data_IF_981576703026
#
_entry.id   IF_981576703026
#
_cell.length_a   1.000
_cell.length_b   1.000
_cell.length_c   1.000
_cell.angle_alpha   90.00
_cell.angle_beta   90.00
_cell.angle_gamma   90.00
#
_symmetry.space_group_name_H-M   'P 1'
#
loop_
_entity.id
_entity.type
_entity.pdbx_description
1 polymer ?
#
# COMPACT_ATOMS: atom_id res chain seq x y z
N UNK A 1 0.03 10.85 -24.89
CA UNK A 1 -1.08 11.77 -23.96
C UNK A 1 -0.37 12.57 -23.66
N UNK A 2 -0.14 14.00 -23.75
CA UNK A 2 0.44 15.10 -23.34
C UNK A 2 -0.53 15.32 -21.59
N UNK A 3 0.56 15.09 -20.81
CA UNK A 3 -0.01 15.49 -19.23
C UNK A 3 -0.85 16.74 -19.10
N UNK A 4 -1.75 17.10 -19.12
CA UNK A 4 -2.53 18.36 -18.98
C UNK A 4 -2.37 19.15 -17.38
N UNK A 5 -0.90 18.56 -16.91
CA UNK A 5 -0.95 19.20 -16.08
C UNK A 5 0.25 19.84 -15.37
N UNK A 6 -0.31 21.56 -15.37
CA UNK A 6 0.63 22.42 -14.98
C UNK A 6 0.32 23.19 -13.57
N UNK A 7 1.67 23.77 -13.35
CA UNK A 7 2.06 23.93 -12.28
C UNK A 7 2.28 25.40 -12.35
N UNK A 8 2.05 26.35 -11.30
CA UNK A 8 2.80 27.40 -11.37
C UNK A 8 4.22 27.90 -10.86
N UNK A 9 5.09 28.50 -11.53
CA UNK A 9 6.26 28.99 -10.91
C UNK A 9 6.43 29.83 -9.60
N UNK A 10 7.42 30.45 -9.46
CA UNK A 10 7.73 31.56 -8.43
C UNK A 10 7.28 32.70 -8.99
N UNK A 11 7.21 33.01 -10.33
CA UNK A 11 6.74 34.09 -10.98
C UNK A 11 5.07 34.54 -11.05
N UNK A 12 4.48 33.23 -11.00
CA UNK A 12 3.37 32.73 -11.12
C UNK A 12 2.83 31.91 -12.25
N UNK A 13 3.63 31.73 -13.10
CA UNK A 13 3.48 31.70 -14.30
C UNK A 13 3.06 29.86 -14.08
N UNK A 14 2.52 29.35 -15.38
CA UNK A 14 1.58 27.77 -15.71
C UNK A 14 2.43 27.09 -16.40
N UNK A 15 3.58 26.57 -15.82
CA UNK A 15 4.34 25.84 -16.78
C UNK A 15 3.87 24.22 -16.43
N UNK A 16 4.23 23.05 -17.64
CA UNK A 16 3.84 22.18 -17.45
C UNK A 16 4.79 21.57 -16.44
N UNK A 17 4.22 20.27 -15.89
CA UNK A 17 5.03 19.13 -14.26
C UNK A 17 6.49 18.81 -14.62
N UNK A 18 6.12 18.48 -15.54
CA UNK A 18 8.04 18.15 -16.46
C UNK A 18 8.73 18.77 -16.90
N UNK A 19 8.40 20.36 -16.42
CA UNK A 19 9.85 21.34 -16.99
C UNK A 19 9.89 21.53 -15.45
N UNK A 20 9.82 21.28 -14.02
CA UNK A 20 9.94 20.63 -12.92
C UNK A 20 10.90 19.92 -12.76
N UNK A 21 11.22 19.02 -13.41
CA UNK A 21 12.51 17.18 -13.54
C UNK A 21 13.79 17.86 -13.46
N UNK A 22 14.48 17.55 -12.63
CA UNK A 22 15.63 17.28 -12.67
C UNK A 22 16.52 16.64 -13.90
N UNK A 23 17.82 16.74 -14.75
CA UNK A 23 18.04 15.29 -15.28
C UNK A 23 18.89 14.77 -14.64
N UNK A 24 19.51 15.43 -12.96
CA UNK A 24 20.10 14.77 -12.43
C UNK A 24 19.29 13.62 -11.45
N UNK A 25 18.18 13.39 -11.90
CA UNK A 25 16.84 12.74 -11.24
C UNK A 25 16.79 12.86 -9.36
N UNK A 26 17.39 14.54 -9.20
CA UNK A 26 16.82 15.05 -7.75
C UNK A 26 15.62 15.12 -7.40
N UNK A 27 14.90 14.68 -6.47
CA UNK A 27 13.53 15.63 -6.09
C UNK A 27 13.79 17.11 -6.27
N UNK A 28 12.60 17.53 -6.90
CA UNK A 28 12.12 19.11 -6.82
C UNK A 28 11.02 19.09 -5.68
N UNK A 29 11.22 19.80 -5.15
CA UNK A 29 9.93 20.63 -4.26
C UNK A 29 9.98 21.67 -4.67
N UNK A 30 7.74 22.25 -4.99
CA UNK A 30 7.55 23.24 -5.15
C UNK A 30 6.52 23.53 -4.17
N UNK A 31 6.80 24.79 -3.33
CA UNK A 31 6.10 24.96 -2.25
C UNK A 31 5.09 25.89 -2.65
N UNK A 32 3.52 25.84 -1.86
CA UNK A 32 2.91 26.72 -1.86
C UNK A 32 2.17 27.34 -3.43
N UNK A 33 2.33 26.42 -4.36
CA UNK A 33 1.91 26.17 -5.82
C UNK A 33 0.19 26.53 -6.04
N UNK A 34 0.36 26.86 -7.11
CA UNK A 34 -0.96 26.09 -7.92
C UNK A 34 -1.09 25.80 -8.59
N UNK A 35 -2.18 24.22 -8.97
CA UNK A 35 -1.92 23.95 -10.35
C UNK A 35 -3.23 23.61 -11.10
N UNK A 36 -3.20 23.35 -12.33
CA UNK A 36 -3.42 23.16 -13.77
C UNK A 36 -4.47 24.86 -13.64
N UNK A 37 -5.41 24.53 -14.84
CA UNK A 37 -6.10 25.71 -15.95
C UNK A 37 -7.02 27.01 -13.85
N UNK A 38 -7.91 25.75 -13.55
CA UNK A 38 -8.27 26.00 -12.37
C UNK A 38 -7.69 26.92 -11.22
N UNK A 39 -6.19 27.10 -11.17
CA UNK A 39 -5.21 27.33 -10.10
C UNK A 39 -5.42 27.01 -8.62
N UNK A 40 -5.98 26.01 -8.72
CA UNK A 40 -5.83 25.14 -7.29
C UNK A 40 -5.01 25.67 -5.85
N UNK A 41 -5.01 25.61 -5.18
CA UNK A 41 -3.82 25.69 -4.75
C UNK A 41 -3.40 24.54 -3.82
N UNK A 42 -1.73 24.54 -3.43
CA UNK A 42 -1.42 22.86 -3.21
C UNK A 42 -0.07 23.34 -1.98
N UNK A 43 -0.46 23.17 -0.97
CA UNK A 43 0.96 23.78 0.13
C UNK A 43 1.98 22.76 -0.81
N UNK A 44 2.15 21.98 -1.45
CA UNK A 44 3.76 20.78 -1.77
C UNK A 44 3.41 20.39 -2.54
N UNK A 45 4.21 20.55 -3.76
CA UNK A 45 4.20 19.25 -5.07
C UNK A 45 5.78 18.96 -4.98
N UNK A 46 5.98 17.51 -4.80
CA UNK A 46 6.64 16.75 -5.55
C UNK A 46 7.30 15.97 -6.73
N UNK A 47 8.09 16.32 -7.32
CA UNK A 47 8.45 15.99 -8.64
C UNK A 47 9.96 15.11 -8.79
N UNK A 48 9.82 13.90 -9.02
CA UNK A 48 10.74 13.04 -8.93
C UNK A 48 11.24 11.81 -10.30
N UNK A 49 12.05 11.89 -10.34
CA UNK A 49 12.64 10.69 -11.59
C UNK A 49 13.49 10.27 -11.14
N UNK A 50 13.89 9.12 -10.17
CA UNK A 50 15.02 8.02 -10.08
C UNK A 50 15.50 7.51 -11.27
N UNK A 51 16.68 6.98 -11.23
CA UNK A 51 17.33 6.03 -11.52
C UNK A 51 16.43 4.49 -12.03
N UNK A 52 15.48 4.00 -12.83
CA UNK A 52 15.30 3.16 -13.05
C UNK A 52 13.96 3.04 -12.73
N UNK A 53 13.06 4.18 -12.78
CA UNK A 53 11.92 4.76 -12.66
C UNK A 53 10.73 4.40 -13.70
N UNK A 54 10.22 3.76 -14.30
CA UNK A 54 9.76 3.43 -15.94
C UNK A 54 9.04 5.01 -15.88
N UNK A 55 8.46 5.81 -14.79
CA UNK A 55 7.45 6.44 -15.32
C UNK A 55 8.23 7.55 -14.02
N UNK A 56 7.91 9.61 -14.65
CA UNK A 56 8.25 10.04 -13.38
C UNK A 56 7.01 10.35 -12.18
N UNK A 57 7.73 10.56 -10.61
CA UNK A 57 5.99 11.34 -10.07
C UNK A 57 6.16 12.29 -10.16
N UNK A 58 4.93 13.00 -9.99
CA UNK A 58 4.48 14.32 -9.42
C UNK A 58 3.12 13.97 -8.69
N UNK A 59 3.76 14.75 -7.04
CA UNK A 59 3.31 14.21 -5.94
C UNK A 59 2.48 15.56 -5.17
N UNK A 60 1.17 15.76 -5.39
CA UNK A 60 0.72 16.61 -4.59
C UNK A 60 0.29 16.69 -3.46
N UNK A 61 0.32 16.95 -2.48
CA UNK A 61 0.48 16.84 -1.28
C UNK A 61 -0.10 18.30 -0.37
N UNK A 62 -0.80 18.29 0.90
CA UNK A 62 -1.61 19.37 1.39
C UNK A 62 -0.28 18.97 2.78
N UNK A 63 0.56 18.32 2.96
CA UNK A 63 1.47 18.38 3.91
C UNK A 63 2.70 18.83 3.62
N UNK A 64 2.30 20.32 3.66
CA UNK A 64 3.64 21.19 3.67
C UNK A 64 4.90 21.24 4.96
N UNK A 65 4.21 20.60 5.98
CA UNK A 65 5.18 20.27 6.76
C UNK A 65 6.89 19.50 6.94
N UNK A 66 5.87 18.34 6.06
CA UNK A 66 6.97 17.02 5.75
C UNK A 66 8.08 17.19 4.74
N UNK A 67 9.11 16.35 5.17
CA UNK A 67 10.39 16.24 3.78
C UNK A 67 9.80 15.38 2.48
N UNK A 68 10.49 16.30 1.43
CA UNK A 68 10.18 15.30 0.42
C UNK A 68 10.57 14.02 0.27
N UNK A 69 11.28 13.72 1.06
CA UNK A 69 11.60 11.64 0.95
C UNK A 69 10.73 11.39 1.77
N UNK A 70 9.74 11.90 2.96
CA UNK A 70 8.90 11.14 3.46
C UNK A 70 7.71 11.19 2.87
N UNK A 71 7.31 12.23 1.66
CA UNK A 71 6.15 12.25 0.92
C UNK A 71 6.10 10.87 -0.09
N UNK A 72 7.50 10.81 -0.66
CA UNK A 72 7.83 10.04 -1.33
C UNK A 72 7.78 8.11 -0.66
N UNK A 73 8.15 8.12 0.17
CA UNK A 73 8.01 7.19 0.78
C UNK A 73 6.70 6.74 1.41
N UNK A 74 5.89 7.48 1.96
CA UNK A 74 4.36 7.46 2.69
C UNK A 74 3.70 6.96 1.08
N UNK A 75 3.93 7.46 0.16
CA UNK A 75 2.71 7.67 -1.81
C UNK A 75 3.66 5.94 -1.82
N UNK A 76 4.87 5.52 -1.56
CA UNK A 76 5.39 3.62 -2.08
C UNK A 76 4.51 3.20 -1.67
N UNK A 77 4.26 3.38 -0.46
CA UNK A 77 3.29 2.27 0.86
C UNK A 77 2.23 2.05 -0.18
N UNK A 78 1.30 3.42 -1.29
CA UNK A 78 0.28 2.94 -1.91
C UNK A 78 -0.18 1.66 -2.36
N UNK A 79 0.98 0.99 -2.91
CA UNK A 79 1.29 -0.23 -3.78
C UNK A 79 0.55 -1.01 -2.66
N UNK A 80 0.90 -1.46 -1.75
CA UNK A 80 0.67 -2.38 -0.27
C UNK A 80 -1.16 -2.44 -0.48
N UNK A 81 -2.34 -1.55 -1.52
CA UNK A 81 -3.35 -1.81 -1.23
C UNK A 81 -3.50 -2.52 -2.46
N UNK A 82 -3.42 -2.30 -3.67
CA UNK A 82 -3.09 -3.49 -4.86
C UNK A 82 -2.61 -4.56 -4.21
N UNK A 83 -2.41 -5.18 -3.97
CA UNK A 83 -1.64 -6.67 -3.21
C UNK A 83 -2.70 -6.98 -2.49
N UNK A 84 -3.77 -6.01 -1.81
CA UNK A 84 -4.34 -6.22 -0.63
C UNK A 84 -5.90 -7.06 -1.51
N UNK A 85 -5.59 -5.81 -3.04
CA UNK A 85 -7.63 -6.21 -3.74
C UNK A 85 -6.95 -7.14 -4.40
N UNK A 86 -5.55 -7.79 -5.33
CA UNK A 86 -5.59 -9.04 -5.66
C UNK A 86 -6.02 -10.23 -4.78
N UNK A 87 -5.42 -10.11 -3.58
CA UNK A 87 -5.83 -11.47 -2.62
C UNK A 87 -7.22 -11.48 -2.55
N UNK A 88 -8.07 -10.10 -2.13
CA UNK A 88 -9.28 -10.62 -2.17
C UNK A 88 -10.02 -11.07 -3.07
N UNK A 89 -9.49 -10.62 -4.57
CA UNK A 89 -10.25 -11.21 -5.57
C UNK A 89 -9.79 -12.92 -6.41
N UNK A 90 -8.47 -12.90 -6.11
CA UNK A 90 -7.49 -14.08 -6.11
C UNK A 90 -8.76 -15.58 -5.36
N UNK A 91 -8.61 -16.08 -6.30
CA UNK A 91 -9.59 -17.82 -6.01
C UNK A 91 -8.82 -18.90 -5.29
N UNK A 92 -7.24 -18.59 -5.53
CA UNK A 92 -6.53 -19.73 -5.06
C UNK A 92 -6.40 -19.46 -3.46
N UNK A 93 -5.45 -18.48 -3.92
CA UNK A 93 -4.53 -17.84 -2.43
C UNK A 93 -5.03 -17.04 -1.71
N UNK A 94 -6.42 -16.15 -1.70
CA UNK A 94 -6.65 -15.35 -0.84
C UNK A 94 -8.39 -15.56 -1.19
N UNK A 95 -9.71 -14.90 -1.49
CA UNK A 95 -10.92 -14.97 -1.16
C UNK A 95 -11.93 -15.20 -1.99
N UNK A 96 -11.44 -14.89 -3.13
CA UNK A 96 -12.42 -15.85 -4.53
C UNK A 96 -13.33 -14.72 -4.85
N UNK A 97 -13.36 -13.33 -4.41
CA UNK A 97 -14.54 -13.08 -4.48
C UNK A 97 -14.90 -12.41 -6.43
N UNK A 98 -13.68 -13.06 -7.07
CA UNK A 98 -14.23 -12.54 -8.26
C UNK A 98 -14.97 -13.58 -8.72
N UNK A 99 -15.24 -14.89 -8.08
CA UNK A 99 -15.83 -15.92 -8.72
C UNK A 99 -17.29 -16.42 -8.11
N UNK A 100 -17.73 -15.30 -6.99
CA UNK A 100 -19.10 -14.92 -6.41
C UNK A 100 -19.55 -14.54 -6.84
N UNK A 101 -20.52 -14.86 -7.67
CA UNK A 101 -21.83 -14.21 -8.08
C UNK A 101 -23.11 -14.11 -7.02
N UNK A 102 -23.58 -12.97 -6.70
CA UNK A 102 -24.39 -12.80 -5.85
C UNK A 102 -25.83 -11.76 -6.63
N UNK A 103 -27.17 -12.21 -6.48
CA UNK A 103 -27.99 -11.55 -7.06
C UNK A 103 -28.91 -10.15 -6.21
N UNK A 104 -28.26 -9.88 -5.24
CA UNK A 104 -28.92 -9.03 -3.95
C UNK A 104 -27.39 -7.68 -3.85
N UNK A 105 -27.73 -7.02 -4.39
CA UNK A 105 -26.37 -5.92 -3.81
C UNK A 105 -26.22 -5.63 -2.49
N UNK A 106 -27.70 -5.85 -1.50
CA UNK A 106 -28.02 -6.02 0.09
C UNK A 106 -26.79 -7.44 0.78
N UNK A 107 -26.95 -8.10 0.09
CA UNK A 107 -26.27 -9.76 -0.11
C UNK A 107 -25.06 -9.25 -0.50
N UNK A 108 -24.44 -8.88 -1.37
CA UNK A 108 -23.32 -8.56 -1.75
C UNK A 108 -22.37 -7.63 -0.68
N UNK A 109 -23.15 -6.10 -0.28
CA UNK A 109 -22.41 -5.44 0.41
C UNK A 109 -22.23 -5.93 2.05
N UNK A 110 -23.01 -6.88 2.46
CA UNK A 110 -23.07 -7.75 3.45
C UNK A 110 -21.77 -8.79 3.34
N UNK A 111 -21.61 -9.19 2.24
CA UNK A 111 -20.02 -10.21 2.36
C UNK A 111 -18.82 -9.22 2.34
N UNK A 112 -19.15 -7.90 1.94
CA UNK A 112 -18.03 -7.84 1.67
C UNK A 112 -17.49 -7.08 3.14
N UNK A 113 -18.31 -6.74 3.81
CA UNK A 113 -18.45 -5.93 5.23
C UNK A 113 -17.57 -7.38 6.08
N UNK A 114 -18.03 -8.78 5.79
CA UNK A 114 -17.43 -9.83 6.57
C UNK A 114 -15.78 -10.53 6.18
N UNK A 115 -15.90 -9.78 4.25
CA UNK A 115 -14.69 -10.14 3.86
C UNK A 115 -13.12 -8.99 4.49
N UNK A 116 -13.81 -7.95 4.56
CA UNK A 116 -13.13 -6.75 5.19
C UNK A 116 -12.99 -7.18 6.62
N UNK A 117 -13.50 -7.69 7.20
CA UNK A 117 -13.20 -7.88 8.59
C UNK A 117 -12.23 -9.11 8.91
N UNK A 118 -12.34 -10.07 8.22
CA UNK A 118 -11.99 -11.15 8.25
C UNK A 118 -9.98 -11.12 7.45
N UNK A 119 -9.99 -10.05 6.54
CA UNK A 119 -9.09 -9.94 6.10
C UNK A 119 -8.36 -8.45 6.85
N UNK A 120 -8.94 -7.83 8.30
CA UNK A 120 -8.51 -7.34 9.28
C UNK A 120 -7.92 -8.33 10.22
N UNK A 121 -8.34 -9.15 10.71
CA UNK A 121 -7.95 -10.52 11.50
C UNK A 121 -7.04 -11.18 11.08
N UNK A 122 -6.80 -11.74 9.73
CA UNK A 122 -6.11 -12.41 9.56
C UNK A 122 -4.88 -11.76 8.80
N UNK A 123 -5.07 -10.16 8.97
CA UNK A 123 -3.87 -9.76 8.55
C UNK A 123 -2.92 -9.41 9.85
N UNK A 124 -3.94 -9.33 11.09
CA UNK A 124 -3.32 -9.06 12.49
C UNK A 124 -2.65 -10.39 12.85
N UNK A 125 -3.15 -11.52 12.46
CA UNK A 125 -2.54 -12.73 13.06
C UNK A 125 -1.45 -13.20 12.13
N UNK A 126 -1.35 -12.74 11.06
CA UNK A 126 0.04 -12.58 9.90
C UNK A 126 0.96 -11.67 11.20
N UNK A 127 0.67 -10.51 11.29
CA UNK A 127 1.22 -9.54 12.28
C UNK A 127 2.22 -10.35 13.39
N UNK A 128 1.28 -11.00 13.97
CA UNK A 128 1.54 -11.85 15.37
C UNK A 128 2.45 -12.74 15.22
N UNK A 129 2.53 -13.69 13.95
CA UNK A 129 3.03 -14.59 13.60
C UNK A 129 4.71 -13.85 12.70
N UNK A 130 4.72 -12.84 12.93
CA UNK A 130 6.35 -11.69 12.57
C UNK A 130 6.56 -11.47 13.89
N UNK A 131 6.18 -11.00 14.89
CA UNK A 131 6.33 -10.74 15.96
C UNK A 131 6.84 -12.09 16.82
N UNK A 132 6.42 -12.87 17.13
CA UNK A 132 6.60 -14.27 17.05
C UNK A 132 7.87 -15.57 16.65
N UNK A 133 8.51 -14.23 15.32
CA UNK A 133 9.37 -15.17 14.60
C UNK A 133 9.19 -16.38 13.83
N UNK A 134 7.83 -16.74 13.68
CA UNK A 134 7.44 -17.75 12.96
C UNK A 134 7.57 -17.72 10.89
N UNK A 135 7.87 -16.49 10.68
CA UNK A 135 7.44 -16.96 9.27
C UNK A 135 8.68 -17.60 8.62
N UNK A 136 9.82 -18.17 9.43
CA UNK A 136 10.92 -18.92 8.98
C UNK A 136 9.96 -20.48 8.93
N UNK A 137 9.27 -20.92 9.41
CA UNK A 137 8.68 -21.93 9.63
C UNK A 137 8.01 -22.68 8.17
N UNK A 138 7.11 -21.31 7.49
CA UNK A 138 6.31 -21.48 6.71
C UNK A 138 7.25 -20.82 5.22
N UNK A 139 7.98 -20.33 4.99
CA UNK A 139 9.03 -20.05 3.99
C UNK A 139 9.89 -21.32 3.55
N UNK A 140 9.61 -21.40 2.23
CA UNK A 140 11.00 -22.35 2.09
C UNK A 140 12.40 -21.37 1.02
N UNK A 141 12.73 -20.24 1.53
CA UNK A 141 13.42 -19.33 1.21
C UNK A 141 14.51 -19.35 2.19
N UNK A 142 15.81 -19.02 1.86
CA UNK A 142 16.84 -17.98 2.96
C UNK A 142 16.56 -16.44 3.21
N UNK A 143 15.85 -15.67 2.23
CA UNK A 143 15.52 -14.34 2.55
C UNK A 143 15.27 -13.80 3.96
N UNK A 144 15.99 -12.77 4.19
CA UNK A 144 15.97 -12.21 5.32
C UNK A 144 14.77 -10.80 5.36
N UNK A 145 14.18 -10.59 3.64
CA UNK A 145 13.40 -9.82 3.58
C UNK A 145 12.01 -11.04 3.54
N UNK A 146 10.91 -10.07 4.20
CA UNK A 146 9.55 -10.52 4.07
C UNK A 146 8.86 -11.61 2.98
N UNK A 147 8.73 -12.60 2.66
CA UNK A 147 8.22 -13.25 1.66
C UNK A 147 6.60 -13.00 1.30
N UNK A 148 6.02 -13.59 2.51
CA UNK A 148 4.67 -13.69 2.18
C UNK A 148 4.05 -12.38 2.92
N UNK A 149 2.89 -11.73 2.13
CA UNK A 149 2.20 -10.20 2.67
C UNK A 149 1.37 -11.01 3.96
N UNK A 150 1.44 -9.84 4.99
CA UNK A 150 0.78 -10.33 6.16
C UNK A 150 -0.92 -11.13 6.31
N UNK A 151 -1.48 -10.71 5.61
CA UNK A 151 -2.91 -10.98 5.23
C UNK A 151 -2.36 -12.40 5.01
N UNK A 152 -0.87 -13.04 3.62
CA UNK A 152 -0.73 -14.02 3.54
C UNK A 152 0.18 -15.60 4.24
N UNK A 153 0.25 -14.72 5.27
CA UNK A 153 1.12 -15.48 6.78
C UNK A 153 -0.16 -15.71 7.39
N UNK A 154 -1.08 -14.98 7.94
CA UNK A 154 -2.64 -14.73 8.55
C UNK A 154 -3.06 -16.48 8.28
N UNK A 155 -3.46 -16.33 6.70
CA UNK A 155 -4.17 -17.30 6.23
C UNK A 155 -3.67 -18.64 6.01
N UNK A 156 -2.38 -18.72 6.17
CA UNK A 156 -1.74 -20.07 6.27
C UNK A 156 -1.58 -20.07 7.82
N UNK A 157 -1.68 -19.59 9.09
CA UNK A 157 -1.53 -19.26 9.93
C UNK A 157 -2.73 -20.14 11.04
N UNK A 158 -3.46 -19.36 9.75
CA UNK A 158 -5.36 -19.73 10.48
C UNK A 158 -5.48 -21.28 9.87
N UNK A 159 -5.04 -22.01 8.74
CA UNK A 159 -5.01 -23.39 8.04
C UNK A 159 -4.11 -24.19 9.15
N UNK A 160 -3.34 -24.01 9.20
CA UNK A 160 -2.33 -24.29 10.23
C UNK A 160 -2.47 -24.60 11.39
N UNK A 161 -3.30 -23.61 12.15
CA UNK A 161 -3.63 -23.42 13.92
C UNK A 161 -4.73 -24.68 14.29
N UNK A 162 -5.64 -25.60 13.68
CA UNK A 162 -6.14 -26.64 14.18
C UNK A 162 -5.03 -28.04 14.48
N UNK A 163 -3.89 -28.03 13.78
CA UNK A 163 -2.84 -29.23 13.96
C UNK A 163 -1.42 -28.49 14.01
N UNK A 164 -1.20 -27.34 14.77
CA UNK A 164 -0.02 -26.51 14.90
C UNK A 164 0.40 -26.89 16.21
N UNK A 165 1.44 -27.02 15.94
CA UNK A 165 2.84 -27.91 17.15
C UNK A 165 2.27 -26.58 18.18
N UNK A 166 2.26 -26.44 20.10
CA UNK A 166 2.16 -25.65 20.59
C UNK A 166 3.22 -25.33 21.01
N UNK A 167 4.26 -25.17 20.38
CA UNK A 167 5.61 -24.00 20.85
C UNK A 167 5.27 -22.96 19.64
N UNK A 168 4.69 -23.63 18.81
CA UNK A 168 4.23 -22.04 17.65
C UNK A 168 2.79 -21.53 18.18
N UNK A 169 1.58 -22.20 18.29
CA UNK A 169 0.65 -22.02 18.72
C UNK A 169 0.20 -21.05 19.68
N UNK A 170 0.97 -21.29 20.49
CA UNK A 170 0.79 -20.27 22.32
C UNK A 170 1.50 -19.51 21.84
N UNK A 171 2.91 -19.08 21.28
CA UNK A 171 3.61 -17.23 21.22
C UNK A 171 2.07 -16.85 20.02
N UNK A 172 1.99 -17.84 19.27
CA UNK A 172 1.18 -17.15 17.99
C UNK A 172 0.18 -15.92 18.72
N UNK A 173 -0.85 -17.17 19.65
CA UNK A 173 -2.40 -16.55 20.10
C UNK A 173 -2.35 -15.67 21.42
N UNK A 174 -0.81 -15.94 21.89
CA UNK A 174 -0.18 -14.81 23.05
C UNK A 174 -0.25 -13.51 22.33
N UNK A 175 0.28 -13.90 21.50
CA UNK A 175 0.62 -12.45 20.94
C UNK A 175 -0.17 -11.41 20.45
N UNK A 176 -1.35 -12.64 19.46
CA UNK A 176 -2.71 -12.22 18.98
C UNK A 176 -3.77 -11.26 19.95
N UNK A 177 -3.98 -11.83 21.30
CA UNK A 177 -4.54 -11.69 22.44
C UNK A 177 -3.96 -9.87 22.56
N UNK A 178 -3.11 -9.04 22.29
CA UNK A 178 -2.31 -7.96 22.70
C UNK A 178 -2.97 -7.12 22.42
N UNK A 179 -3.71 -7.55 20.68
CA UNK A 179 -4.66 -6.46 20.05
C UNK A 179 -6.01 -6.32 19.91
#
# INVERSE_FOLDING_TARGET
>A
MHSSITVTDLEGNLLPVNHFLTPTGRTKTLKNVEITAKREPVAKIVCCKKKGMKAAWFLASSRGDLAASKILDLYAKRWGIETTFRDIKDYRFGMGLSETSTRSPLRRDRLFLISALAIGLLTLLGQTGEEADLERTIKANTSKIRSYSLFRQGCIYYQLLPNMREEWAVPLMENFYRY
#
